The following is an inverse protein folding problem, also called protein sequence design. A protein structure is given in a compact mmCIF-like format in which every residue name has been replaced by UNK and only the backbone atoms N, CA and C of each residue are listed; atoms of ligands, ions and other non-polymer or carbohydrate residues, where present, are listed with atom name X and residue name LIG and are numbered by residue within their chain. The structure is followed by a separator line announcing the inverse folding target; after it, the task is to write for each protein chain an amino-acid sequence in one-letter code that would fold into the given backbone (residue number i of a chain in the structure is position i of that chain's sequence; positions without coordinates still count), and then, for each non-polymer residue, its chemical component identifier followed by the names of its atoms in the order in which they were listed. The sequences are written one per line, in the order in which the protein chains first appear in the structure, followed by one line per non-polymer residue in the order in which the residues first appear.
data_IF_979080055638
#
_entry.id   IF_979080055638
#
_cell.length_a   1.000
_cell.length_b   1.000
_cell.length_c   1.000
_cell.angle_alpha   90.00
_cell.angle_beta   90.00
_cell.angle_gamma   90.00
#
_symmetry.space_group_name_H-M   'P 1'
#
loop_
_entity.id
_entity.type
_entity.pdbx_description
1 polymer ?
#
# COMPACT_ATOMS: atom_id res chain seq x y z
N UNK A 1 12.06 -9.33 8.73
CA UNK A 1 11.23 -9.26 9.46
C UNK A 1 10.81 -7.87 9.04
N UNK A 2 9.58 -7.32 8.67
CA UNK A 2 8.75 -5.80 8.52
C UNK A 2 9.46 -5.02 8.85
N UNK A 3 10.26 -3.90 8.72
CA UNK A 3 10.62 -2.27 9.21
C UNK A 3 9.54 -1.82 9.10
N UNK A 4 9.19 -0.93 10.08
CA UNK A 4 8.37 -0.05 10.51
C UNK A 4 8.93 1.49 9.27
N UNK A 5 9.96 1.88 9.60
CA UNK A 5 9.93 2.96 8.14
C UNK A 5 9.80 2.67 6.93
N UNK A 6 9.14 1.31 6.38
CA UNK A 6 9.16 1.10 5.14
C UNK A 6 7.63 1.86 4.94
N UNK A 7 7.70 2.57 3.71
CA UNK A 7 6.72 2.93 2.88
C UNK A 7 5.87 2.09 2.76
N UNK A 8 5.58 1.23 2.54
CA UNK A 8 4.60 0.30 2.41
C UNK A 8 3.81 -0.42 3.63
N UNK A 9 4.38 -0.40 4.35
CA UNK A 9 4.09 -0.89 5.93
C UNK A 9 3.64 0.89 6.52
N UNK A 10 4.17 1.76 6.10
CA UNK A 10 3.35 3.16 6.63
C UNK A 10 2.13 3.44 5.80
N UNK A 11 1.91 3.26 4.54
CA UNK A 11 1.35 3.48 3.94
C UNK A 11 0.31 2.43 4.70
N UNK A 12 0.07 1.28 4.45
CA UNK A 12 -0.70 0.10 5.48
C UNK A 12 -1.16 0.47 6.45
N UNK A 13 -0.56 1.60 7.41
CA UNK A 13 -1.02 1.68 8.40
C UNK A 13 -2.10 2.75 8.49
N UNK A 14 -1.67 3.71 7.43
CA UNK A 14 -2.70 4.85 6.95
C UNK A 14 -4.17 4.08 6.84
N UNK A 15 -3.90 3.19 5.86
CA UNK A 15 -5.21 2.64 5.28
C UNK A 15 -5.75 2.16 6.28
N UNK A 16 -5.35 1.32 7.13
CA UNK A 16 -6.07 0.56 7.90
C UNK A 16 -6.77 1.38 9.32
N UNK A 17 -6.20 2.79 9.26
CA UNK A 17 -6.59 3.98 10.36
C UNK A 17 -7.62 4.63 9.44
N UNK A 18 -7.46 4.58 7.87
CA UNK A 18 -8.66 5.35 7.18
C UNK A 18 -9.94 4.47 6.63
N UNK A 19 -10.11 3.10 7.34
CA UNK A 19 -10.64 2.11 6.56
C UNK A 19 -11.17 1.44 5.76
N UNK A 20 -10.21 2.33 4.17
CA UNK A 20 -10.11 2.31 2.55
C UNK A 20 -9.33 2.83 1.86
N UNK A 21 -8.88 1.53 1.09
CA UNK A 21 -7.52 1.53 -0.24
C UNK A 21 -8.34 1.94 -1.96
N UNK A 22 -7.61 1.97 -1.57
CA UNK A 22 -8.03 2.57 -3.66
C UNK A 22 -8.69 1.86 -4.80
N UNK A 23 -9.60 1.58 -5.07
CA UNK A 23 -9.60 0.30 -6.07
C UNK A 23 -9.22 0.79 -7.52
N UNK A 24 -8.63 1.34 -8.09
CA UNK A 24 -7.93 1.83 -9.09
C UNK A 24 -6.79 0.79 -9.24
N UNK A 25 -5.64 1.03 -8.00
CA UNK A 25 -4.55 0.32 -8.46
C UNK A 25 -4.63 -1.19 -7.57
N UNK A 26 -5.96 -2.05 -7.51
CA UNK A 26 -6.47 -3.04 -6.78
C UNK A 26 -5.38 -4.45 -7.66
N UNK A 27 -5.52 -3.82 -9.68
CA UNK A 27 -5.11 -5.51 -9.91
C UNK A 27 -4.05 -5.17 -10.46
N UNK A 28 -3.52 -3.75 -10.04
CA UNK A 28 -1.96 -3.68 -10.19
C UNK A 28 -1.26 -4.90 -9.81
N UNK A 29 0.25 -5.01 -9.88
CA UNK A 29 1.26 -5.85 -9.30
C UNK A 29 2.01 -5.38 -8.49
N UNK A 30 2.17 -5.32 -7.10
CA UNK A 30 3.09 -4.87 -5.96
C UNK A 30 4.62 -5.62 -6.39
N UNK A 31 5.24 -5.00 -7.13
CA UNK A 31 6.57 -5.66 -6.67
C UNK A 31 7.30 -5.75 -5.26
N UNK A 32 7.32 -6.56 -4.44
CA UNK A 32 8.43 -7.31 -3.34
C UNK A 32 9.33 -8.27 -3.00
N UNK A 33 10.30 -8.21 -2.66
CA UNK A 33 10.98 -9.58 -2.28
C UNK A 33 11.40 -9.70 -1.13
N UNK A 34 11.32 -10.70 -0.50
CA UNK A 34 12.14 -10.53 0.72
C UNK A 34 13.55 -10.59 0.91
N UNK A 35 13.96 -9.84 2.00
CA UNK A 35 15.49 -9.51 1.68
C UNK A 35 16.50 -11.00 2.15
N UNK A 36 15.96 -12.07 2.27
CA UNK A 36 17.14 -13.32 2.11
C UNK A 36 17.07 -13.23 0.78
N UNK A 37 16.05 -13.23 -0.58
CA UNK A 37 16.26 -13.97 -1.81
C UNK A 37 16.70 -12.44 -2.61
N UNK A 38 16.51 -11.39 -2.12
CA UNK A 38 17.51 -10.15 -2.52
C UNK A 38 19.05 -10.63 -1.61
N UNK A 39 19.35 -11.14 -0.55
CA UNK A 39 20.53 -11.18 -0.44
C UNK A 39 21.16 -11.99 -1.22
N UNK A 40 20.50 -13.49 -1.16
CA UNK A 40 21.37 -14.66 -1.96
C UNK A 40 21.53 -14.05 -3.21
N UNK A 41 20.35 -13.35 -3.91
CA UNK A 41 20.96 -12.80 -5.56
C UNK A 41 22.53 -12.05 -5.77
N UNK A 42 22.36 -11.54 -4.91
CA UNK A 42 23.62 -10.41 -4.43
C UNK A 42 24.46 -11.44 -4.37
N UNK A 43 24.48 -12.17 -3.30
CA UNK A 43 25.89 -13.30 -2.95
C UNK A 43 26.22 -13.52 -4.10
N UNK A 44 25.00 -14.70 -4.66
CA UNK A 44 25.57 -15.46 -6.04
C UNK A 44 26.14 -14.67 -7.12
N UNK A 45 25.63 -13.41 -7.76
CA UNK A 45 25.86 -12.42 -8.41
C UNK A 45 27.69 -11.69 -8.73
N UNK A 46 28.04 -11.95 -7.16
CA UNK A 46 29.07 -11.88 -6.68
C UNK A 46 30.16 -12.72 -6.21
N UNK A 47 29.40 -13.67 -6.54
CA UNK A 47 30.45 -14.98 -6.48
C UNK A 47 30.64 -15.72 -7.90
N UNK A 48 29.84 -15.29 -8.89
CA UNK A 48 30.25 -15.78 -9.85
C UNK A 48 31.90 -15.03 -10.44
N UNK A 49 32.71 -15.71 -10.32
CA UNK A 49 34.28 -15.49 -10.61
C UNK A 49 34.23 -15.06 -12.75
N UNK A 50 35.00 -14.59 -13.29
CA UNK A 50 34.55 -13.97 -14.90
C UNK A 50 35.81 -15.35 -15.17
N UNK A 51 34.80 -15.79 -16.25
CA UNK A 51 35.75 -16.56 -16.88
C UNK A 51 36.58 -16.01 -17.68
N UNK A 52 38.01 -16.41 -17.49
CA UNK A 52 38.71 -15.70 -18.19
C UNK A 52 38.84 -15.78 -19.69
N UNK A 53 38.26 -16.00 -20.25
CA UNK A 53 38.06 -16.29 -21.60
C UNK A 53 36.78 -15.99 -22.61
N UNK A 54 36.36 -14.61 -22.04
CA UNK A 54 35.59 -13.67 -23.01
C UNK A 54 35.88 -12.55 -22.61
N UNK A 55 36.85 -11.46 -23.37
CA UNK A 55 36.92 -9.94 -23.80
C UNK A 55 35.86 -9.00 -23.21
N UNK A 56 34.75 -9.95 -23.08
CA UNK A 56 33.36 -8.80 -22.83
C UNK A 56 32.93 -9.12 -21.45
N UNK A 57 32.65 -7.84 -20.28
CA UNK A 57 32.20 -7.79 -18.94
C UNK A 57 30.96 -8.65 -18.93
N UNK A 58 30.60 -9.64 -18.14
CA UNK A 58 29.86 -10.49 -17.93
C UNK A 58 28.96 -9.04 -16.85
N UNK A 59 27.89 -8.62 -17.96
CA UNK A 59 26.92 -7.50 -17.28
C UNK A 59 25.62 -8.34 -17.15
N UNK A 60 25.66 -9.63 -15.66
CA UNK A 60 24.51 -10.43 -15.55
C UNK A 60 23.40 -9.62 -14.93
N UNK A 61 22.66 -8.36 -15.83
CA UNK A 61 21.28 -7.70 -14.94
C UNK A 61 20.33 -8.74 -14.48
N UNK A 62 20.51 -9.10 -13.10
CA UNK A 62 19.15 -9.83 -12.29
C UNK A 62 18.34 -9.01 -11.73
N UNK A 63 16.92 -8.98 -12.27
CA UNK A 63 15.96 -8.21 -11.94
C UNK A 63 15.24 -9.18 -10.94
N UNK A 64 15.02 -8.57 -9.80
CA UNK A 64 13.55 -9.14 -8.58
C UNK A 64 12.91 -8.24 -9.22
N UNK A 65 11.91 -9.53 -9.57
CA UNK A 65 10.23 -9.16 -10.30
C UNK A 65 9.57 -9.50 -9.30
N UNK A 66 10.01 -10.31 -7.92
CA UNK A 66 9.26 -10.98 -7.09
C UNK A 66 7.73 -10.28 -6.87
N UNK A 67 6.44 -10.40 -6.29
CA UNK A 67 5.38 -9.87 -5.70
C UNK A 67 4.09 -10.42 -5.81
N UNK A 68 3.39 -9.61 -5.68
CA UNK A 68 1.49 -10.23 -5.99
C UNK A 68 0.78 -9.55 -6.35
N UNK A 69 -0.45 -9.20 -6.95
CA UNK A 69 -1.41 -8.64 -7.14
C UNK A 69 -2.21 -7.65 -5.75
N UNK A 70 -2.61 -6.86 -5.95
CA UNK A 70 -2.63 -5.48 -4.94
C UNK A 70 -3.97 -6.00 -4.30
N UNK A 71 -4.94 -6.75 -4.81
CA UNK A 71 -5.75 -7.08 -4.31
C UNK A 71 -5.29 -8.11 -3.31
N UNK A 72 -4.70 -9.01 -3.53
CA UNK A 72 -4.32 -10.40 -2.61
C UNK A 72 -3.69 -9.49 -1.39
N UNK A 73 -2.67 -8.81 -1.87
CA UNK A 73 -2.40 -7.82 -0.39
C UNK A 73 -3.31 -7.55 0.40
N UNK A 74 -4.37 -6.85 0.19
CA UNK A 74 -5.22 -6.09 0.84
C UNK A 74 -6.61 -7.02 1.28
N UNK A 75 -6.66 -8.45 0.69
CA UNK A 75 -7.75 -9.81 1.01
C UNK A 75 -6.61 -10.08 2.36
N UNK A 76 -5.09 -10.12 2.48
CA UNK A 76 -4.66 -10.77 3.32
C UNK A 76 -5.40 -10.34 4.83
N UNK A 77 -4.85 -8.85 4.64
CA UNK A 77 -5.58 -7.74 5.93
C UNK A 77 -7.10 -7.59 5.78
N UNK A 78 -8.21 -7.90 5.26
CA UNK A 78 -9.26 -7.99 5.34
C UNK A 78 -9.76 -9.33 5.65
N UNK A 79 -9.16 -10.51 5.43
CA UNK A 79 -9.99 -11.95 5.45
C UNK A 79 -9.14 -13.04 6.23
N UNK A 80 -7.77 -12.50 6.65
CA UNK A 80 -7.15 -13.15 7.66
C UNK A 80 -6.75 -12.25 9.14
N UNK A 81 -7.00 -10.75 9.30
CA UNK A 81 -6.70 -10.35 9.79
C UNK A 81 -8.02 -9.72 10.80
N UNK A 82 -8.93 -9.66 9.45
CA UNK A 82 -10.14 -9.18 10.00
C UNK A 82 -10.93 -7.36 9.91
N UNK A 83 -9.36 -6.75 9.31
CA UNK A 83 -9.80 -5.33 9.09
C UNK A 83 -10.89 -4.98 8.54
N UNK A 84 -11.28 -3.66 8.72
CA UNK A 84 -12.50 -3.30 8.14
C UNK A 84 -12.00 -2.66 6.85
N UNK A 85 -11.84 -2.46 5.95
CA UNK A 85 -11.37 -1.95 4.63
C UNK A 85 -12.01 -1.62 3.40
N UNK A 86 -12.51 -0.70 2.79
CA UNK A 86 -13.70 -0.54 1.30
C UNK A 86 -12.80 -0.07 0.59
N UNK A 87 -13.26 -0.73 -0.60
CA UNK A 87 -12.26 -0.53 -1.77
C UNK A 87 -13.29 0.85 -2.47
N UNK A 88 -12.79 2.13 -2.91
CA UNK A 88 -12.89 3.73 -2.78
C UNK A 88 -12.33 3.31 -4.12
N UNK A 89 -13.23 4.66 -4.25
CA UNK A 89 -12.61 5.46 -6.30
C UNK A 89 -10.84 5.93 -5.90
N UNK A 90 -10.12 5.98 -6.57
CA UNK A 90 -8.84 6.37 -6.62
C UNK A 90 -8.43 7.94 -6.64
N UNK A 91 -9.51 8.70 -6.66
CA UNK A 91 -9.63 10.04 -6.72
C UNK A 91 -10.26 10.26 -5.62
N UNK A 92 -11.23 9.59 -4.86
CA UNK A 92 -11.72 10.34 -3.49
C UNK A 92 -10.06 9.14 -2.70
N UNK A 93 -9.92 8.22 -2.65
CA UNK A 93 -9.12 7.69 -1.73
C UNK A 93 -7.51 8.50 -1.89
N UNK A 94 -6.74 8.83 -2.58
CA UNK A 94 -6.30 10.42 -2.44
C UNK A 94 -6.78 11.44 -1.75
N UNK A 95 -7.50 11.87 -1.76
CA UNK A 95 -8.16 13.10 -1.44
C UNK A 95 -8.37 12.65 0.33
N UNK A 96 -8.93 11.40 0.27
CA UNK A 96 -9.02 11.20 1.72
C UNK A 96 -7.48 10.90 2.38
N UNK A 97 -6.52 10.18 1.77
CA UNK A 97 -5.33 10.00 2.30
C UNK A 97 -4.83 11.40 2.84
N UNK A 98 -4.62 12.09 1.73
CA UNK A 98 -4.11 13.58 1.82
C UNK A 98 -4.34 14.71 3.03
N UNK A 99 -6.09 14.20 3.00
CA UNK A 99 -6.62 15.07 4.17
C UNK A 99 -6.39 14.46 5.96
N UNK A 100 -5.96 13.24 6.00
CA UNK A 100 -5.68 12.24 6.80
C UNK A 100 -3.83 12.58 7.59
N UNK A 101 -3.11 12.83 6.52
CA UNK A 101 -1.68 13.01 6.48
C UNK A 101 -1.53 14.43 7.37
N UNK A 102 -2.15 15.47 6.19
CA UNK A 102 -1.89 16.86 6.73
C UNK A 102 -2.86 17.12 7.92
N UNK A 103 -3.99 16.37 8.52
CA UNK A 103 -4.61 16.57 9.54
C UNK A 103 -3.39 16.03 10.75
N UNK A 104 -3.03 14.69 10.86
CA UNK A 104 -1.96 14.50 11.54
C UNK A 104 -0.56 15.22 11.78
N UNK A 105 -0.39 16.50 10.69
CA UNK A 105 0.79 17.15 10.60
C UNK A 105 2.14 15.58 10.49
N UNK A 106 3.67 16.56 10.83
CA UNK A 106 4.16 15.55 11.52
C UNK A 106 4.52 14.55 12.83
N UNK A 107 3.37 14.50 13.02
CA UNK A 107 3.14 13.22 13.50
C UNK A 107 2.67 12.00 13.11
N UNK A 108 1.93 12.05 11.88
CA UNK A 108 2.28 10.95 10.61
C UNK A 108 2.94 10.52 10.51
N UNK A 109 2.98 8.74 10.25
CA UNK A 109 4.61 8.26 9.43
C UNK A 109 4.43 8.76 8.06
N UNK A 110 3.20 8.84 7.68
CA UNK A 110 4.03 9.67 5.78
C UNK A 110 3.98 11.09 6.10
N UNK A 111 4.27 11.41 6.81
CA UNK A 111 4.43 12.97 6.80
C UNK A 111 5.62 13.27 5.76
N UNK A 112 6.90 12.58 6.27
CA UNK A 112 7.63 12.91 5.70
C UNK A 112 7.99 12.66 4.06
N UNK A 113 6.95 12.02 3.54
CA UNK A 113 6.86 11.03 2.68
C UNK A 113 5.88 11.32 1.48
N UNK A 114 5.53 12.81 1.55
CA UNK A 114 4.54 13.43 0.86
C UNK A 114 4.94 13.88 -0.64
N UNK A 115 5.97 13.84 -1.03
CA UNK A 115 6.29 13.95 -2.20
C UNK A 115 6.12 12.79 -3.10
N UNK A 116 6.70 11.86 -1.84
CA UNK A 116 6.65 10.29 -3.10
C UNK A 116 5.18 9.82 -2.99
N UNK A 117 4.63 10.37 -2.06
CA UNK A 117 3.16 9.25 -2.59
C UNK A 117 1.93 10.88 -3.26
N UNK A 118 2.74 12.45 -3.10
CA UNK A 118 1.99 12.87 -4.66
C UNK A 118 1.95 12.60 -6.12
N UNK A 119 3.74 12.25 -5.80
CA UNK A 119 3.67 11.20 -7.53
C UNK A 119 3.17 10.45 -8.07
N UNK A 120 2.32 9.39 -6.81
CA UNK A 120 1.83 8.30 -7.81
C UNK A 120 0.24 8.40 -7.32
N UNK A 121 0.21 9.54 -6.87
CA UNK A 121 -1.61 9.80 -5.61
C UNK A 121 -1.64 8.66 -4.64
N UNK A 122 -0.40 8.07 -4.11
CA UNK A 122 -0.71 7.01 -3.42
C UNK A 122 -0.72 5.76 -3.99
N UNK A 123 -0.62 4.98 -5.00
CA UNK A 123 -0.47 3.84 -5.90
C UNK A 123 0.97 3.61 -5.73
N UNK A 124 1.32 2.19 -5.24
CA UNK A 124 1.96 1.40 -4.99
C UNK A 124 2.41 0.46 -6.07
N UNK A 125 1.25 -0.19 -6.39
CA UNK A 125 1.20 -1.17 -7.50
C UNK A 125 1.28 -0.67 -8.66
N UNK A 126 2.15 -1.54 -9.73
CA UNK A 126 2.78 -1.35 -11.24
C UNK A 126 0.83 -1.62 -12.33
N UNK A 127 0.08 -0.78 -12.24
CA UNK A 127 -1.19 -1.36 -13.06
C UNK A 127 -0.66 -1.23 -15.06
N UNK A 128 0.47 -1.07 -14.90
CA UNK A 128 1.15 -1.24 -16.29
C UNK A 128 1.70 -3.08 -16.47
N UNK A 129 2.13 -3.32 -15.04
CA UNK A 129 3.05 -4.56 -15.33
C UNK A 129 1.74 -5.80 -15.62
N UNK A 130 2.26 -6.54 -16.47
CA UNK A 130 1.25 -7.79 -16.26
C UNK A 130 1.90 -9.08 -16.23
N UNK A 131 2.14 -9.36 -15.14
CA UNK A 131 3.00 -10.80 -14.00
C UNK A 131 3.17 -11.74 -14.99
N UNK A 132 4.27 -12.43 -15.31
CA UNK A 132 4.87 -13.76 -16.12
C UNK A 132 4.31 -14.83 -15.04
N UNK A 133 4.19 -16.08 -15.82
CA UNK A 133 3.96 -17.10 -15.21
C UNK A 133 4.93 -17.70 -14.08
N UNK A 134 6.02 -17.03 -14.35
CA UNK A 134 7.55 -17.29 -13.06
C UNK A 134 7.32 -15.79 -12.03
N UNK A 135 6.19 -14.68 -12.26
CA UNK A 135 6.63 -14.27 -11.28
C UNK A 135 5.34 -14.38 -10.47
N UNK A 136 4.49 -14.77 -10.48
CA UNK A 136 3.03 -15.54 -10.26
C UNK A 136 3.43 -16.41 -9.73
N UNK A 137 4.80 -17.25 -9.67
CA UNK A 137 4.67 -18.67 -9.07
C UNK A 137 5.22 -18.23 -7.53
N UNK A 138 5.98 -17.48 -7.60
CA UNK A 138 6.54 -16.95 -6.12
C UNK A 138 5.66 -16.30 -5.28
N UNK A 139 4.34 -15.57 -5.87
CA UNK A 139 3.23 -15.05 -4.76
C UNK A 139 2.31 -15.85 -3.67
N UNK A 140 2.67 -17.24 -3.81
CA UNK A 140 2.27 -17.43 -2.78
C UNK A 140 3.35 -17.60 -1.59
N UNK A 141 4.54 -17.68 -1.68
CA UNK A 141 5.54 -17.57 -0.99
C UNK A 141 5.24 -16.13 -0.13
N UNK A 142 5.32 -15.24 -1.28
CA UNK A 142 5.13 -13.53 -0.74
C UNK A 142 4.00 -13.50 -0.03
N UNK A 143 2.64 -13.76 -0.08
CA UNK A 143 1.45 -13.72 0.75
C UNK A 143 1.75 -14.16 1.88
N UNK A 144 2.36 -15.85 2.30
CA UNK A 144 3.23 -16.03 3.76
C UNK A 144 3.58 -15.31 4.20
N UNK A 145 5.00 -14.40 3.74
CA UNK A 145 5.68 -13.45 4.15
C UNK A 145 4.72 -12.10 4.37
N UNK A 146 3.61 -11.61 4.04
CA UNK A 146 2.81 -10.48 4.21
C UNK A 146 2.56 -10.91 5.05
N UNK A 147 2.04 -11.83 5.85
CA UNK A 147 1.06 -12.55 6.82
C UNK A 147 1.97 -12.54 8.02
N UNK A 148 3.36 -13.30 8.27
CA UNK A 148 4.26 -13.31 8.57
C UNK A 148 4.59 -12.13 9.37
N UNK A 149 4.62 -10.90 8.33
CA UNK A 149 4.83 -9.71 8.17
C UNK A 149 3.93 -8.55 9.62
N UNK A 150 2.48 -8.90 9.14
CA UNK A 150 1.27 -8.60 9.58
C UNK A 150 1.43 -8.85 11.20
N UNK A 151 1.56 -10.39 11.29
CA UNK A 151 1.40 -10.70 12.80
C UNK A 151 2.50 -10.03 13.75
N UNK A 152 4.20 -9.93 13.00
CA UNK A 152 5.13 -9.02 13.77
C UNK A 152 4.39 -7.84 13.90
N UNK A 153 4.26 -6.95 13.13
CA UNK A 153 3.98 -5.49 13.33
C UNK A 153 2.39 -5.54 13.99
N UNK A 154 1.57 -6.28 14.34
CA UNK A 154 0.90 -6.16 15.12
C UNK A 154 1.10 -7.00 16.24
N UNK A 155 2.28 -7.39 16.74
CA UNK A 155 2.56 -7.99 17.99
C UNK A 155 4.03 -6.64 18.30
N UNK A 156 3.80 -6.12 17.81
CA UNK A 156 4.90 -4.65 18.03
C UNK A 156 4.05 -3.36 18.02
N UNK A 157 3.19 -3.72 18.18
CA UNK A 157 2.09 -2.18 17.93
C UNK A 157 1.92 -1.25 17.32
N UNK A 158 2.56 -1.68 15.62
CA UNK A 158 3.23 -0.53 15.01
C UNK A 158 1.25 -0.36 14.28
N UNK A 159 0.81 -1.78 14.06
CA UNK A 159 -0.24 -2.23 13.34
C UNK A 159 -1.40 -2.25 14.09
N UNK A 160 -2.53 -1.55 14.39
CA UNK A 160 -3.78 -1.99 15.30
C UNK A 160 -4.25 -3.70 15.29
N UNK A 161 -4.09 -4.17 16.96
CA UNK A 161 -4.62 -5.08 16.93
C UNK A 161 -5.66 -5.69 16.61
N UNK A 162 -6.94 -5.49 16.82
CA UNK A 162 -8.20 -4.98 16.44
C UNK A 162 -8.69 -4.81 15.17
N UNK A 163 -9.43 -5.69 14.49
CA UNK A 163 -9.65 -5.12 13.25
C UNK A 163 -10.96 -3.78 13.19
N UNK A 164 -11.20 -3.76 14.73
CA UNK A 164 -12.06 -2.37 14.66
C UNK A 164 -10.70 -1.35 15.47
N UNK A 165 -10.73 -0.69 14.36
CA UNK A 165 -10.41 0.92 14.62
C UNK A 165 -11.22 1.40 15.88
N UNK A 166 -10.67 2.11 16.93
CA UNK A 166 -11.52 2.79 18.10
C UNK A 166 -10.91 4.14 17.29
N UNK A 167 -12.03 4.45 16.03
CA UNK A 167 -11.85 5.60 15.31
C UNK A 167 -13.31 5.69 14.85
N UNK A 168 -14.61 6.07 15.74
CA UNK A 168 -15.24 6.87 15.55
C UNK A 168 -15.94 6.56 15.03
N UNK A 169 -17.12 5.47 15.26
CA UNK A 169 -18.11 5.29 13.83
C UNK A 169 -19.15 6.21 14.32
N UNK A 170 -19.42 7.13 15.21
CA UNK A 170 -20.26 8.12 15.07
C UNK A 170 -20.13 9.63 14.26
N UNK A 171 -18.54 9.72 13.37
CA UNK A 171 -18.28 11.04 12.67
C UNK A 171 -18.29 10.53 11.25
N UNK A 172 -18.59 10.04 10.63
CA UNK A 172 -18.31 9.64 9.11
C UNK A 172 -19.95 9.94 8.98
N UNK A 173 -21.19 9.20 9.41
CA UNK A 173 -22.37 9.58 9.03
C UNK A 173 -22.82 10.68 9.25
N UNK A 174 -21.83 11.92 9.94
CA UNK A 174 -22.14 13.11 10.08
C UNK A 174 -21.72 14.08 9.50
N UNK A 175 -20.22 13.68 8.88
CA UNK A 175 -19.81 14.57 7.76
C UNK A 175 -20.08 13.74 6.61
N UNK A 176 -20.48 13.10 6.25
CA UNK A 176 -21.22 12.93 4.76
C UNK A 176 -22.51 13.65 5.01
N UNK A 177 -23.27 13.48 5.86
CA UNK A 177 -24.65 14.20 5.93
C UNK A 177 -23.80 16.06 6.54
N UNK A 178 -22.96 16.27 6.83
CA UNK A 178 -22.87 17.54 6.98
C UNK A 178 -21.95 18.29 5.38
N UNK A 179 -21.65 17.36 4.75
CA UNK A 179 -21.19 17.80 3.15
C UNK A 179 -22.42 18.29 2.35
N UNK A 180 -22.76 17.13 2.34
CA UNK A 180 -24.30 16.72 1.35
C UNK A 180 -25.34 17.78 1.85
N UNK A 181 -25.32 18.23 2.85
CA UNK A 181 -26.17 19.56 3.57
C UNK A 181 -26.23 20.41 3.14
N UNK A 182 -24.39 20.82 2.85
CA UNK A 182 -24.16 22.07 2.76
C UNK A 182 -23.87 22.02 0.93
N UNK A 183 -24.01 20.91 -0.03
CA UNK A 183 -24.18 21.57 -1.13
C UNK A 183 -25.81 21.35 -1.79
N UNK A 184 -26.73 20.95 -0.90
CA UNK A 184 -28.06 20.91 -1.01
C UNK A 184 -28.59 22.65 -0.53
N UNK A 185 -28.26 23.13 0.42
CA UNK A 185 -28.25 24.42 0.52
C UNK A 185 -27.62 25.47 -0.04
N UNK A 186 -26.13 25.24 -0.93
CA UNK A 186 -25.72 26.16 -2.28
C UNK A 186 -26.53 26.13 -3.18
N UNK A 187 -27.06 24.77 -3.62
CA UNK A 187 -27.61 24.64 -5.12
C UNK A 187 -29.63 25.14 -4.67
N UNK A 188 -30.11 25.42 -3.67
CA UNK A 188 -31.47 25.55 -3.19
C UNK A 188 -31.09 27.29 -3.11
N UNK A 189 -30.37 27.98 -2.99
CA UNK A 189 -30.05 29.20 -2.71
C UNK A 189 -29.88 29.76 -4.06
N UNK A 190 -28.88 29.07 -5.04
CA UNK A 190 -28.92 29.21 -6.67
C UNK A 190 -30.06 29.13 -7.18
N UNK A 191 -31.10 28.35 -6.75
CA UNK A 191 -32.55 28.41 -7.79
C UNK A 191 -33.40 29.54 -7.43
N UNK A 192 -33.27 30.16 -5.79
CA UNK A 192 -34.21 30.84 -5.18
C UNK A 192 -33.92 32.33 -5.58
N UNK A 193 -32.83 32.43 -6.99
CA UNK A 193 -32.31 33.81 -7.18
C UNK A 193 -32.35 34.28 -9.28
N UNK A 194 -33.53 33.64 -9.27
CA UNK A 194 -33.71 34.04 -10.90
C UNK A 194 -35.40 33.46 -10.52
#
# INVERSE_FOLDING_TARGET
MANQGDYLWALTKSVIELGAYSRDGRDGWLFASDVASVARAVCLCSSETPSEQTDTPPQTVVKMLDGLVMRDFWNVLTRDFGYGLEAVDGAEWWRLLRAHVERAGSRHCLWALQDILAAEAGEIASTATVPTAAMAATSAGMRRAVRSNVRYLRHVRFLPSDGLGQGNRGGWVDVMSGHVSRCLASVSALLSRN
#
